data_IF_317727659892
#
_entry.id   IF_317727659892
#
_cell.length_a   1.000
_cell.length_b   1.000
_cell.length_c   1.000
_cell.angle_alpha   90.00
_cell.angle_beta   90.00
_cell.angle_gamma   90.00
#
_symmetry.space_group_name_H-M   'P 1'
#
loop_
_entity.id
_entity.type
_entity.pdbx_description
1 polymer ?
#
# COMPACT_ATOMS: atom_id res chain seq x y z
N UNK A 1 34.58 -5.17 -13.42
CA UNK A 1 32.97 -5.03 -13.32
C UNK A 1 32.40 -4.76 -11.97
N UNK A 2 31.95 -3.98 -11.68
CA UNK A 2 31.22 -3.69 -10.25
C UNK A 2 29.99 -5.23 -10.72
N UNK A 3 29.92 -5.96 -9.82
CA UNK A 3 29.13 -7.06 -9.98
C UNK A 3 27.28 -6.17 -10.02
N UNK A 4 26.36 -6.45 -10.44
CA UNK A 4 25.20 -5.85 -10.11
C UNK A 4 24.84 -5.93 -9.17
N UNK A 5 25.21 -6.93 -8.52
CA UNK A 5 24.77 -6.94 -7.08
C UNK A 5 25.42 -6.31 -6.24
N UNK A 6 26.99 -5.78 -6.09
CA UNK A 6 27.55 -4.42 -5.49
C UNK A 6 26.72 -3.20 -5.63
N UNK A 7 26.20 -2.99 -6.94
CA UNK A 7 25.70 -1.80 -7.67
C UNK A 7 24.56 -1.87 -6.35
N UNK A 8 23.57 -2.51 -7.18
CA UNK A 8 21.95 -3.12 -6.08
C UNK A 8 22.25 -2.64 -4.83
N UNK A 9 22.99 -2.87 -4.01
CA UNK A 9 23.41 -3.20 -2.44
C UNK A 9 23.86 -1.71 -2.15
N UNK A 10 24.33 -1.17 -3.37
CA UNK A 10 24.86 0.38 -2.52
C UNK A 10 23.83 1.40 -2.89
N UNK A 11 22.83 0.77 -4.01
CA UNK A 11 21.47 1.97 -4.03
C UNK A 11 20.70 1.71 -3.06
N UNK A 12 20.88 0.40 -2.55
CA UNK A 12 19.46 -0.01 -1.35
C UNK A 12 19.98 0.94 -0.25
N UNK A 13 21.40 0.66 0.23
CA UNK A 13 21.80 1.53 1.45
C UNK A 13 21.25 2.77 1.53
N UNK A 14 22.06 3.64 0.36
CA UNK A 14 21.60 4.68 -0.04
C UNK A 14 19.75 5.07 0.57
N UNK A 15 19.40 4.31 -0.29
CA UNK A 15 17.78 4.71 0.00
C UNK A 15 17.12 4.40 1.47
N UNK A 16 17.84 3.62 1.88
CA UNK A 16 17.01 3.03 3.22
C UNK A 16 17.83 4.67 4.20
N UNK A 17 19.17 4.77 3.82
CA UNK A 17 19.82 6.48 4.41
C UNK A 17 19.12 7.71 4.36
N UNK A 18 18.24 8.11 3.42
CA UNK A 18 17.25 8.72 2.51
C UNK A 18 16.36 8.98 3.47
N UNK A 19 15.85 7.98 3.20
CA UNK A 19 13.73 7.53 3.74
C UNK A 19 13.92 6.70 4.73
N UNK A 20 14.52 7.32 6.19
CA UNK A 20 14.73 6.54 7.36
C UNK A 20 13.69 6.10 8.32
N UNK A 21 12.57 6.99 7.99
CA UNK A 21 11.08 6.53 8.42
C UNK A 21 10.22 6.77 7.71
N UNK A 22 10.17 5.97 6.49
CA UNK A 22 9.40 5.67 5.26
C UNK A 22 8.58 4.14 5.75
N UNK A 23 7.36 4.71 6.28
CA UNK A 23 6.13 3.21 6.35
C UNK A 23 6.48 2.01 5.35
N UNK A 24 6.30 1.12 5.88
CA UNK A 24 6.11 -0.22 5.21
C UNK A 24 4.77 0.09 3.79
N UNK A 25 4.10 0.55 4.30
CA UNK A 25 3.11 0.69 3.12
C UNK A 25 2.13 2.35 3.31
N UNK A 26 2.17 3.22 2.23
CA UNK A 26 1.16 4.34 2.37
C UNK A 26 -0.48 4.35 2.52
N UNK A 27 -0.35 3.11 1.80
CA UNK A 27 -2.29 2.69 2.34
C UNK A 27 -2.51 2.53 3.51
N UNK A 28 -3.72 3.29 3.89
CA UNK A 28 -3.97 3.07 5.05
C UNK A 28 -5.18 1.81 5.62
N UNK A 29 -5.08 0.60 6.33
CA UNK A 29 -5.60 -0.21 6.16
C UNK A 29 -5.31 -1.11 8.06
N UNK A 30 -6.70 -1.76 8.05
CA UNK A 30 -6.57 -2.36 9.84
C UNK A 30 -6.59 -4.10 9.53
N UNK A 31 -6.58 -4.50 8.46
CA UNK A 31 -6.19 -6.08 8.09
C UNK A 31 -6.25 -6.30 6.93
N UNK A 32 -5.88 -7.52 6.67
CA UNK A 32 -5.47 -8.38 5.02
C UNK A 32 -6.78 -7.77 4.31
N UNK A 33 -7.70 -8.26 4.59
CA UNK A 33 -9.03 -7.86 3.57
C UNK A 33 -8.59 -5.92 2.84
N UNK A 34 -8.65 -5.13 3.68
CA UNK A 34 -8.70 -3.54 3.25
C UNK A 34 -7.20 -3.20 2.90
N UNK A 35 -6.24 -3.96 3.12
CA UNK A 35 -5.07 -3.79 2.44
C UNK A 35 -5.07 -4.71 0.67
N UNK A 36 -5.69 -5.67 0.72
CA UNK A 36 -5.82 -6.23 -0.60
C UNK A 36 -7.29 -5.10 -1.65
N UNK A 37 -8.15 -4.48 -0.91
CA UNK A 37 -8.87 -3.79 -1.37
C UNK A 37 -8.61 -2.10 -1.89
N UNK A 38 -7.34 -1.97 -1.16
CA UNK A 38 -6.86 -0.92 -0.86
C UNK A 38 -5.68 -0.73 -2.00
N UNK A 39 -4.95 -1.59 -2.05
CA UNK A 39 -4.35 -1.73 -3.32
C UNK A 39 -4.77 -2.31 -4.82
N UNK A 40 -5.40 -2.83 -4.92
CA UNK A 40 -6.64 -2.75 -6.00
C UNK A 40 -6.88 -1.40 -6.32
N UNK A 41 -7.72 -0.73 -5.64
CA UNK A 41 -7.66 1.06 -5.76
C UNK A 41 -6.71 1.48 -6.16
N UNK A 42 -6.19 1.51 -5.64
CA UNK A 42 -4.42 2.64 -5.87
C UNK A 42 -3.78 1.99 -7.08
N UNK A 43 -4.35 0.56 -7.74
CA UNK A 43 -3.08 0.56 -9.53
C UNK A 43 -3.31 1.64 -10.40
N UNK A 44 -4.73 2.72 -9.91
CA UNK A 44 -5.02 3.69 -11.31
C UNK A 44 -5.04 5.10 -10.54
N UNK A 45 -4.85 5.30 -8.62
CA UNK A 45 -5.32 6.76 -8.61
C UNK A 45 -3.86 6.66 -7.23
N UNK A 46 -3.91 7.89 -7.06
CA UNK A 46 -2.57 8.48 -5.67
C UNK A 46 -3.44 7.39 -4.05
N UNK A 47 -2.35 7.09 -3.53
CA UNK A 47 -2.61 6.40 -1.60
C UNK A 47 -3.65 7.82 -1.07
N UNK A 48 -3.27 8.52 -1.33
CA UNK A 48 -3.55 9.79 -0.65
C UNK A 48 -4.77 9.93 -1.11
N UNK A 49 -5.78 9.56 -2.24
CA UNK A 49 -7.22 9.61 -3.01
C UNK A 49 -7.34 8.32 -2.01
N UNK A 50 -7.07 6.92 -2.01
CA UNK A 50 -7.49 5.57 -1.74
C UNK A 50 -7.94 6.10 -0.33
N UNK A 51 -7.16 6.79 0.81
CA UNK A 51 -7.30 6.67 1.75
C UNK A 51 -8.55 7.81 2.49
N UNK A 52 -8.80 8.58 1.31
CA UNK A 52 -9.93 9.73 1.80
C UNK A 52 -11.39 8.73 1.28
N UNK A 53 -11.06 7.61 0.74
CA UNK A 53 -12.91 6.52 0.51
C UNK A 53 -12.60 5.25 0.99
N UNK A 54 -11.31 4.96 1.57
CA UNK A 54 -11.53 4.01 2.60
C UNK A 54 -12.14 4.05 3.66
N UNK A 55 -12.08 4.73 4.78
CA UNK A 55 -12.88 4.50 5.85
C UNK A 55 -14.06 4.69 5.68
N UNK A 56 -15.01 5.13 4.89
CA UNK A 56 -15.88 5.17 4.64
C UNK A 56 -16.53 3.34 3.80
N UNK A 57 -15.68 3.23 2.96
CA UNK A 57 -16.04 1.91 2.11
C UNK A 57 -15.71 0.80 2.76
N UNK A 58 -15.08 0.55 4.09
CA UNK A 58 -14.65 0.00 4.71
C UNK A 58 -15.67 -0.16 6.18
N UNK A 59 -16.23 0.84 6.47
CA UNK A 59 -17.21 0.57 7.79
C UNK A 59 -18.76 0.23 6.68
N UNK A 60 -18.64 0.70 5.44
CA UNK A 60 -19.84 -0.06 4.79
C UNK A 60 -19.66 -1.38 4.30
N UNK A 61 -18.35 -1.84 4.58
CA UNK A 61 -18.13 -3.14 3.16
C UNK A 61 -16.92 -3.39 4.12
N UNK A 62 -17.47 -4.30 5.68
CA UNK A 62 -16.33 -4.45 6.40
C UNK A 62 -15.39 -5.87 6.31
N UNK A 63 -15.95 -6.54 5.18
CA UNK A 63 -15.31 -7.81 5.00
C UNK A 63 -15.94 -8.15 3.23
N UNK A 64 -15.04 -9.27 3.17
CA UNK A 64 -15.67 -10.11 1.45
C UNK A 64 -16.96 -10.40 0.78
N UNK A 65 -17.12 -10.91 2.68
CA UNK A 65 -19.26 -11.16 2.33
C UNK A 65 -20.17 -10.03 2.11
N UNK A 66 -20.14 -8.81 3.01
CA UNK A 66 -20.75 -7.74 2.79
C UNK A 66 -20.03 -7.21 1.48
N UNK A 67 -19.21 -6.59 1.11
CA UNK A 67 -18.97 -6.22 -0.25
C UNK A 67 -19.10 -6.95 -1.52
N UNK A 68 -19.32 -8.19 -1.89
CA UNK A 68 -19.79 -8.94 -2.25
C UNK A 68 -21.41 -9.06 -2.55
N UNK A 69 -22.33 -8.64 -1.61
CA UNK A 69 -23.66 -8.28 -1.65
C UNK A 69 -23.84 -6.90 -1.90
N UNK A 70 -22.58 -6.29 -1.89
CA UNK A 70 -23.28 -4.69 -2.50
C UNK A 70 -24.24 -4.87 -4.02
N UNK A 71 -25.28 -4.27 -3.98
CA UNK A 71 -26.18 -4.08 -5.10
C UNK A 71 -25.97 -2.90 -5.68
#
# INVERSE_FOLDING_TARGET
MNSNKQRVQEILKQLHKAYPDAPETYLDHGNAFEMLIATILSANTADACVNTITPELFHRFPDAEHLMRAS
#
